data_IF_553059808533
#
_entry.id   IF_553059808533
#
_cell.length_a   1.000
_cell.length_b   1.000
_cell.length_c   1.000
_cell.angle_alpha   90.00
_cell.angle_beta   90.00
_cell.angle_gamma   90.00
#
_symmetry.space_group_name_H-M   'P 1'
#
loop_
_entity.id
_entity.type
_entity.pdbx_description
1 polymer ?
#
# COMPACT_ATOMS: atom_id res chain seq x y z
N UNK A 1 -22.96 -0.88 -10.09
CA UNK A 1 -22.01 -0.53 -11.02
C UNK A 1 -20.75 -0.13 -9.59
N UNK A 2 -21.50 0.78 -8.87
CA UNK A 2 -20.40 1.47 -7.88
C UNK A 2 -19.94 0.96 -7.13
N UNK A 3 -20.85 -0.21 -6.66
CA UNK A 3 -19.95 -0.79 -5.20
C UNK A 3 -18.95 -2.04 -5.77
N UNK A 4 -19.35 -2.15 -7.12
CA UNK A 4 -18.37 -3.26 -7.82
C UNK A 4 -16.74 -2.68 -8.22
N UNK A 5 -16.93 -1.46 -8.64
CA UNK A 5 -15.64 -0.73 -9.06
C UNK A 5 -15.02 -0.39 -7.40
N UNK A 6 -15.51 0.33 -6.89
CA UNK A 6 -15.29 0.49 -5.46
C UNK A 6 -14.12 -0.75 -4.80
N UNK A 7 -15.09 -1.99 -5.09
CA UNK A 7 -14.45 -3.35 -4.10
C UNK A 7 -13.38 -3.82 -5.31
N UNK A 8 -13.37 -3.64 -6.32
CA UNK A 8 -12.43 -4.54 -7.42
C UNK A 8 -11.16 -2.83 -6.83
N UNK A 9 -11.48 -2.33 -7.01
CA UNK A 9 -10.43 -0.92 -6.61
C UNK A 9 -9.38 -1.44 -5.28
N UNK A 10 -10.17 -1.67 -3.83
CA UNK A 10 -9.46 -2.14 -2.97
C UNK A 10 -9.00 -3.81 -3.05
N UNK A 11 -9.42 -4.48 -3.74
CA UNK A 11 -8.59 -6.00 -3.93
C UNK A 11 -7.17 -5.61 -4.99
N UNK A 12 -7.76 -3.90 -5.67
CA UNK A 12 -6.01 -4.19 -7.01
C UNK A 12 -5.58 -3.50 -6.05
N UNK A 13 -5.89 -2.82 -5.04
CA UNK A 13 -4.53 -1.97 -4.42
C UNK A 13 -3.87 -2.99 -3.18
N UNK A 14 -5.17 -3.71 -2.52
CA UNK A 14 -4.41 -4.52 -1.85
C UNK A 14 -3.27 -5.80 -2.58
N UNK A 15 -3.39 -6.09 -3.90
CA UNK A 15 -2.50 -7.20 -4.66
C UNK A 15 -1.59 -6.20 -4.79
N UNK A 16 -1.28 -5.08 -5.30
CA UNK A 16 -0.23 -4.01 -5.84
C UNK A 16 0.77 -3.75 -4.47
N UNK A 17 0.23 -3.61 -3.43
CA UNK A 17 0.65 -3.56 -1.86
C UNK A 17 1.68 -4.80 -1.34
N UNK A 18 0.73 -6.14 -1.52
CA UNK A 18 1.22 -7.22 -1.52
C UNK A 18 2.33 -7.62 -2.60
N UNK A 19 2.01 -6.97 -3.70
CA UNK A 19 3.40 -7.65 -5.02
C UNK A 19 5.03 -6.55 -4.55
N UNK A 20 4.46 -5.07 -4.08
CA UNK A 20 5.80 -4.38 -3.52
C UNK A 20 6.73 -4.56 -2.59
N UNK A 21 5.53 -5.29 -1.54
CA UNK A 21 6.01 -6.26 0.00
C UNK A 21 6.75 -7.39 -0.36
N UNK A 22 6.33 -8.17 -1.68
CA UNK A 22 7.57 -9.03 -2.33
C UNK A 22 8.73 -7.99 -2.78
N UNK A 23 8.39 -7.32 -3.38
CA UNK A 23 9.83 -6.30 -4.00
C UNK A 23 10.83 -6.08 -3.29
N UNK A 24 9.96 -5.56 -1.89
CA UNK A 24 11.02 -4.94 -0.75
C UNK A 24 11.43 -5.86 -0.11
N UNK A 25 11.08 -7.43 -0.03
CA UNK A 25 11.83 -8.31 0.45
C UNK A 25 12.85 -8.99 -0.10
N UNK A 26 12.82 -9.18 -1.44
CA UNK A 26 13.50 -9.62 -2.65
C UNK A 26 14.86 -8.62 -2.83
N UNK A 27 14.14 -6.97 -3.00
CA UNK A 27 15.07 -6.05 -2.99
C UNK A 27 16.14 -6.20 -2.00
N UNK A 28 15.73 -6.63 -0.70
CA UNK A 28 16.65 -6.70 0.69
C UNK A 28 17.97 -7.20 0.51
N UNK A 29 16.88 -9.06 -0.07
CA UNK A 29 17.79 -10.14 0.28
C UNK A 29 19.13 -9.99 -0.92
N UNK A 30 18.67 -9.19 -2.16
CA UNK A 30 19.67 -9.30 -3.07
C UNK A 30 20.97 -7.97 -2.69
N UNK A 31 20.22 -7.01 -2.17
CA UNK A 31 21.39 -6.26 -1.52
C UNK A 31 21.85 -6.59 -0.31
N UNK A 32 21.20 -7.95 0.58
CA UNK A 32 22.34 -8.45 1.79
C UNK A 32 23.27 -9.51 0.87
N UNK A 33 22.63 -10.38 -0.11
CA UNK A 33 23.62 -11.01 -1.06
C UNK A 33 24.76 -10.76 -1.99
N UNK A 34 24.66 -9.29 -2.69
CA UNK A 34 25.27 -8.55 -3.52
C UNK A 34 26.80 -8.04 -2.02
N UNK A 35 28.09 -8.20 -2.61
CA UNK A 35 29.67 -8.29 -2.10
C UNK A 35 29.55 -6.66 -1.71
N UNK A 36 29.89 -6.37 -0.77
CA UNK A 36 30.30 -5.17 -0.54
C UNK A 36 31.19 -3.85 -1.76
N UNK A 37 32.03 -4.69 -1.91
CA UNK A 37 32.86 -3.89 -2.97
C UNK A 37 31.77 -3.79 -4.21
N UNK A 38 30.62 -4.17 -4.55
CA UNK A 38 29.72 -3.80 -5.73
C UNK A 38 28.65 -2.51 -4.73
N UNK A 39 28.68 -2.55 -3.89
CA UNK A 39 27.80 -1.61 -3.61
C UNK A 39 26.81 -2.50 -2.58
N UNK A 40 26.61 -3.66 -2.32
CA UNK A 40 26.04 -4.31 -1.46
C UNK A 40 26.19 -4.33 0.19
N UNK A 41 25.69 -5.76 0.96
CA UNK A 41 26.14 -5.89 2.16
C UNK A 41 24.86 -5.19 3.35
N UNK A 42 25.71 -5.22 4.25
CA UNK A 42 24.47 -4.83 5.56
C UNK A 42 23.52 -3.47 5.51
N UNK A 43 24.45 -2.36 5.59
CA UNK A 43 24.04 -0.79 4.96
C UNK A 43 22.98 -0.90 4.08
N UNK A 44 23.45 -1.02 2.95
CA UNK A 44 21.83 -1.31 1.65
C UNK A 44 21.07 -1.96 1.52
N UNK A 45 21.35 -3.56 2.74
CA UNK A 45 19.88 -4.60 3.27
C UNK A 45 19.36 -3.82 3.78
N UNK A 46 19.46 -3.23 4.97
CA UNK A 46 18.93 -2.28 5.75
C UNK A 46 18.31 -0.84 5.36
N UNK A 47 19.05 -0.55 4.27
CA UNK A 47 18.66 0.86 3.97
C UNK A 47 17.13 0.11 3.02
N UNK A 48 17.19 -0.84 2.03
CA UNK A 48 16.13 -1.38 1.34
C UNK A 48 15.34 -1.84 1.88
N UNK A 49 15.48 -2.80 3.03
CA UNK A 49 14.52 -2.96 3.87
C UNK A 49 13.35 -1.95 4.52
N UNK A 50 13.66 -1.22 5.82
CA UNK A 50 13.33 0.09 5.92
C UNK A 50 13.05 0.81 5.67
N UNK A 51 13.36 1.33 4.46
CA UNK A 51 13.12 2.60 3.29
C UNK A 51 11.71 1.83 2.61
N UNK A 52 12.28 0.93 2.14
CA UNK A 52 11.04 0.29 1.19
C UNK A 52 9.62 -0.03 1.96
N UNK A 53 10.14 -0.66 4.00
CA UNK A 53 8.84 -0.71 4.42
C UNK A 53 7.90 0.84 4.79
N UNK A 54 8.87 1.46 5.14
CA UNK A 54 8.08 3.13 4.98
C UNK A 54 7.57 3.29 4.03
N UNK A 55 7.96 3.38 2.98
CA UNK A 55 7.23 3.67 1.50
C UNK A 55 6.20 2.94 1.29
N UNK A 56 6.04 1.75 1.44
CA UNK A 56 4.61 0.82 1.98
C UNK A 56 3.68 1.07 3.04
N UNK A 57 4.58 1.37 3.76
CA UNK A 57 3.06 2.39 4.98
C UNK A 57 2.49 3.43 4.13
N UNK A 58 3.12 4.36 4.31
CA UNK A 58 2.91 5.57 3.75
C UNK A 58 2.49 5.41 2.48
N UNK A 59 2.42 4.76 0.95
CA UNK A 59 1.62 4.42 0.24
C UNK A 59 0.01 3.51 0.23
N UNK A 60 0.18 2.65 1.06
CA UNK A 60 -0.69 1.62 1.22
C UNK A 60 -1.38 2.37 1.88
N UNK A 61 -1.18 2.92 3.21
CA UNK A 61 -1.80 3.95 4.10
C UNK A 61 -2.03 4.68 3.52
N UNK A 62 -1.88 5.55 2.54
CA UNK A 62 -2.27 7.06 1.85
C UNK A 62 -3.93 6.15 0.80
N UNK A 63 -3.24 4.90 0.07
CA UNK A 63 -4.36 4.30 -0.79
C UNK A 63 -5.62 4.29 0.27
N UNK A 64 -5.26 3.28 1.12
CA UNK A 64 -6.66 2.95 2.25
C UNK A 64 -7.48 4.00 2.84
N UNK A 65 -6.51 5.65 3.09
CA UNK A 65 -7.32 6.85 3.65
C UNK A 65 -8.06 7.01 1.97
N UNK A 66 -7.63 7.24 1.09
CA UNK A 66 -8.80 7.73 0.26
C UNK A 66 -10.26 7.08 -0.13
N UNK A 67 -9.74 5.36 -0.19
CA UNK A 67 -11.15 4.38 0.00
C UNK A 67 -11.74 4.49 1.49
N UNK A 68 -11.46 4.87 2.30
CA UNK A 68 -11.79 5.41 3.76
C UNK A 68 -12.88 6.84 3.89
N UNK A 69 -12.13 7.52 3.18
CA UNK A 69 -12.69 9.09 3.01
C UNK A 69 -14.03 8.85 2.18
N UNK A 70 -13.73 7.74 0.92
CA UNK A 70 -14.94 8.15 -0.05
C UNK A 70 -15.87 7.09 0.77
N UNK A 71 -15.70 5.79 1.37
CA UNK A 71 -16.50 5.31 1.99
C UNK A 71 -17.78 6.50 3.15
N UNK A 72 -16.97 7.10 3.53
CA UNK A 72 -17.50 8.14 5.10
C UNK A 72 -18.52 8.80 4.45
N UNK A 73 -17.87 9.54 3.27
CA UNK A 73 -18.79 10.76 2.61
C UNK A 73 -20.22 9.97 1.95
N UNK A 74 -20.09 8.75 1.67
CA UNK A 74 -20.75 8.02 1.23
C UNK A 74 -22.35 7.68 2.31
N UNK A 75 -21.61 7.02 3.17
CA UNK A 75 -22.64 6.74 4.23
C UNK A 75 -23.49 7.76 5.22
N UNK A 76 -22.61 9.14 4.89
CA UNK A 76 -22.95 10.33 5.46
C UNK A 76 -24.41 10.84 4.44
N UNK A 77 -24.08 10.53 2.88
CA UNK A 77 -24.89 11.05 2.04
C UNK A 77 -25.94 9.86 2.37
N UNK A 78 -25.82 8.82 2.36
CA UNK A 78 -27.05 8.10 2.37
C UNK A 78 -27.67 8.11 3.47
N UNK A 79 -27.86 8.53 4.39
CA UNK A 79 -27.76 9.32 5.78
C UNK A 79 -28.90 10.04 5.80
N UNK A 80 -28.43 11.37 4.96
CA UNK A 80 -28.94 12.56 4.99
C UNK A 80 -30.68 11.85 3.70
N UNK A 81 -30.29 11.24 2.99
CA UNK A 81 -31.07 10.89 2.18
C UNK A 81 -32.54 10.35 2.79
N UNK A 82 -32.12 9.34 3.67
CA UNK A 82 -32.72 8.46 4.50
C UNK A 82 -33.39 9.24 5.57
N UNK A 83 -32.79 10.63 5.92
CA UNK A 83 -33.45 11.43 6.64
C UNK A 83 -34.81 12.44 6.28
N UNK A 84 -34.65 12.98 5.22
CA UNK A 84 -35.46 13.85 4.11
C UNK A 84 -36.49 12.77 3.27
N UNK A 85 -36.92 11.52 3.45
CA UNK A 85 -38.23 10.76 3.63
C UNK A 85 -38.73 10.97 5.19
#
# INVERSE_FOLDING_TARGET
MRDFFIGAFEKLIAVVIVLMGIGVLIGSVIAFSTPSYQGGGALPGFLMLFGGAIYLIMFGGMSYLFLGIYHNTKRTADALENKSS
#
